data_IF_622526439803
#
_entry.id   IF_622526439803
#
_cell.length_a   1.000
_cell.length_b   1.000
_cell.length_c   1.000
_cell.angle_alpha   90.00
_cell.angle_beta   90.00
_cell.angle_gamma   90.00
#
_symmetry.space_group_name_H-M   'P 1'
#
loop_
_entity.id
_entity.type
_entity.pdbx_description
1 polymer ?
#
# COMPACT_ATOMS: atom_id res chain seq x y z
N UNK A 1 20.23 37.78 28.82
CA UNK A 1 20.97 36.55 28.85
C UNK A 1 19.77 35.41 28.51
N UNK A 2 19.05 35.14 27.18
CA UNK A 2 20.24 34.14 26.97
C UNK A 2 18.89 32.45 27.19
N UNK A 3 18.19 32.49 26.15
CA UNK A 3 17.83 31.29 25.95
C UNK A 3 18.88 30.34 25.31
N UNK A 4 19.07 29.29 25.77
CA UNK A 4 19.50 28.10 25.57
C UNK A 4 18.01 27.31 24.70
N UNK A 5 18.22 26.87 23.71
CA UNK A 5 17.35 26.44 22.52
C UNK A 5 17.74 24.80 22.66
N UNK A 6 16.17 24.12 23.48
CA UNK A 6 16.58 22.59 23.52
C UNK A 6 16.38 22.13 21.73
N UNK A 7 17.49 21.91 21.48
CA UNK A 7 17.72 20.65 20.26
C UNK A 7 17.05 19.63 20.02
N UNK A 8 15.70 19.89 19.54
CA UNK A 8 14.62 18.86 19.40
C UNK A 8 16.04 17.99 17.81
N UNK A 9 15.64 16.90 18.00
CA UNK A 9 16.27 15.98 17.21
C UNK A 9 15.32 16.45 16.17
N UNK A 10 15.70 16.28 14.90
CA UNK A 10 15.07 16.74 13.74
C UNK A 10 15.02 15.46 12.67
N UNK A 11 13.96 14.62 13.93
CA UNK A 11 13.40 13.67 13.19
C UNK A 11 12.63 13.40 11.80
N UNK A 12 13.44 12.97 10.81
CA UNK A 12 12.63 12.90 9.42
C UNK A 12 11.78 12.04 9.53
N UNK A 13 11.01 12.44 9.92
CA UNK A 13 8.78 12.35 10.51
C UNK A 13 8.59 11.14 9.41
N UNK A 14 8.78 10.91 8.03
CA UNK A 14 8.07 10.55 6.81
C UNK A 14 7.70 9.20 6.91
N UNK A 15 8.77 8.59 7.53
CA UNK A 15 8.71 6.96 7.05
C UNK A 15 8.17 5.93 8.15
N UNK A 16 7.49 6.86 9.36
CA UNK A 16 7.10 5.81 10.65
C UNK A 16 5.66 5.92 10.30
N UNK A 17 5.22 6.93 10.00
CA UNK A 17 3.75 7.21 10.00
C UNK A 17 3.46 6.41 8.76
N UNK A 18 3.73 6.37 7.76
CA UNK A 18 3.80 5.21 6.98
C UNK A 18 3.61 3.87 7.23
N UNK A 19 4.67 3.30 7.88
CA UNK A 19 4.43 2.03 8.58
C UNK A 19 2.96 1.82 9.78
N UNK A 20 3.29 2.91 10.08
CA UNK A 20 1.52 2.91 11.17
C UNK A 20 0.01 2.47 10.45
N UNK A 21 0.28 3.33 8.99
CA UNK A 21 -0.95 3.99 8.34
C UNK A 21 -1.19 2.17 7.96
N UNK A 22 -0.14 1.36 6.87
CA UNK A 22 -0.17 0.33 6.88
C UNK A 22 -0.52 -0.70 7.39
N UNK A 23 -0.07 -0.74 8.50
CA UNK A 23 -0.18 -2.07 9.97
C UNK A 23 -1.76 -1.67 10.25
N UNK A 24 -2.43 -0.04 10.01
CA UNK A 24 -3.59 0.05 10.58
C UNK A 24 -4.35 -0.66 10.05
N UNK A 25 -4.09 -0.68 8.77
CA UNK A 25 -5.15 -1.61 7.67
C UNK A 25 -5.45 -2.92 8.00
N UNK A 26 -3.99 -3.81 8.21
CA UNK A 26 -3.89 -4.78 8.46
C UNK A 26 -2.76 -5.16 9.01
N UNK A 27 -2.22 -5.89 9.82
CA UNK A 27 -1.32 -6.39 10.75
C UNK A 27 -0.19 -7.27 9.93
N UNK A 28 -0.68 -7.93 8.56
CA UNK A 28 -0.07 -8.74 8.13
C UNK A 28 0.41 -8.04 7.14
N UNK A 29 0.07 -6.66 6.53
CA UNK A 29 0.46 -5.78 4.91
C UNK A 29 1.68 -5.18 5.06
N UNK A 30 2.45 -4.83 4.23
CA UNK A 30 3.92 -4.62 3.81
C UNK A 30 3.59 -3.64 2.48
N UNK A 31 4.67 -2.85 2.35
CA UNK A 31 4.77 -1.64 1.25
C UNK A 31 5.69 -1.71 0.77
N UNK A 32 6.09 -1.19 -0.33
CA UNK A 32 6.97 -0.58 -0.89
C UNK A 32 7.18 0.52 -1.59
N UNK A 33 7.63 1.88 -2.00
CA UNK A 33 7.58 2.59 -3.03
C UNK A 33 8.23 1.90 -4.60
N UNK A 34 7.77 1.78 -5.52
CA UNK A 34 8.07 0.94 -6.43
C UNK A 34 8.52 2.19 -7.45
N UNK A 35 8.14 3.25 -7.60
CA UNK A 35 8.48 4.42 -8.15
C UNK A 35 7.82 5.56 -7.43
N UNK A 36 8.90 7.01 -7.59
CA UNK A 36 7.96 8.09 -6.99
C UNK A 36 6.60 8.27 -6.92
N UNK A 37 5.74 7.69 -8.02
CA UNK A 37 4.35 7.95 -7.84
C UNK A 37 3.57 6.72 -7.38
N UNK A 38 4.11 5.70 -7.55
CA UNK A 38 3.36 4.59 -7.78
C UNK A 38 3.82 3.51 -6.10
N UNK A 39 2.89 3.49 -5.24
CA UNK A 39 3.06 2.90 -4.09
C UNK A 39 2.40 1.06 -4.10
N UNK A 40 3.30 0.25 -3.86
CA UNK A 40 3.48 -0.87 -4.05
C UNK A 40 2.21 -1.37 -2.47
N UNK A 41 1.72 -1.95 -2.27
CA UNK A 41 1.06 -3.08 -0.86
C UNK A 41 0.94 -4.24 -1.18
N UNK A 42 1.71 -4.96 -0.46
CA UNK A 42 1.76 -6.32 -0.43
C UNK A 42 0.64 -7.31 0.49
N UNK A 43 -0.26 -7.50 -0.03
CA UNK A 43 -1.35 -8.22 0.68
C UNK A 43 -1.47 -9.33 0.82
N UNK A 44 -1.30 -10.06 2.24
CA UNK A 44 -1.15 -11.77 1.98
C UNK A 44 -2.51 -12.37 1.78
N UNK A 45 -2.17 -13.21 1.41
CA UNK A 45 -3.62 -14.13 0.62
C UNK A 45 -4.55 -14.62 1.83
N UNK A 46 -4.33 -15.09 3.26
CA UNK A 46 -4.30 -16.08 4.11
C UNK A 46 -4.96 -15.17 4.92
N UNK A 47 -5.14 -13.93 5.10
CA UNK A 47 -5.29 -13.08 6.24
C UNK A 47 -6.84 -11.90 5.79
N UNK A 48 -7.82 -12.16 5.14
CA UNK A 48 -9.39 -12.56 4.95
C UNK A 48 -9.77 -12.89 6.39
N UNK A 49 -8.97 -12.66 7.70
CA UNK A 49 -9.92 -12.38 8.65
C UNK A 49 -10.48 -11.05 8.25
N UNK A 50 -11.60 -10.77 9.92
CA UNK A 50 -12.72 -9.78 10.25
C UNK A 50 -11.53 -8.58 10.43
N UNK A 51 -10.29 -8.11 10.09
CA UNK A 51 -9.29 -7.21 10.50
C UNK A 51 -9.64 -5.76 9.55
N UNK A 52 -9.58 -6.66 7.88
CA UNK A 52 -9.57 -5.27 7.44
C UNK A 52 -10.81 -4.09 7.37
N UNK A 53 -9.92 -3.15 8.20
CA UNK A 53 -10.78 -2.08 8.01
C UNK A 53 -11.19 -0.90 7.41
N UNK A 54 -11.92 -1.02 6.67
CA UNK A 54 -12.79 0.03 5.53
C UNK A 54 -12.07 1.15 5.86
N UNK A 55 -12.40 2.13 7.16
CA UNK A 55 -12.04 3.35 7.39
C UNK A 55 -10.66 3.27 6.80
N UNK A 56 -9.99 2.76 7.40
CA UNK A 56 -8.47 2.54 7.64
C UNK A 56 -7.42 2.47 6.28
N UNK A 57 -8.44 1.79 5.59
CA UNK A 57 -8.35 1.58 4.17
C UNK A 57 -8.58 2.89 3.03
N UNK A 58 -9.67 4.05 3.13
CA UNK A 58 -9.73 5.14 3.34
C UNK A 58 -9.16 6.09 3.47
N UNK A 59 -7.87 6.22 4.50
CA UNK A 59 -7.47 6.80 5.00
C UNK A 59 -5.48 6.65 4.73
N UNK A 60 -5.73 5.65 4.27
CA UNK A 60 -4.42 5.07 3.31
C UNK A 60 -4.39 5.62 2.27
N UNK A 61 -5.76 5.63 1.28
CA UNK A 61 -5.93 6.30 -0.50
C UNK A 61 -5.83 7.51 0.06
N UNK A 62 -6.25 8.79 1.05
CA UNK A 62 -6.49 9.90 1.43
C UNK A 62 -4.80 10.18 1.40
N UNK A 63 -3.91 9.73 2.69
CA UNK A 63 -2.38 9.78 2.92
C UNK A 63 -1.55 9.49 1.70
N UNK A 64 -1.89 8.49 0.70
CA UNK A 64 -0.89 8.54 -0.64
C UNK A 64 -1.53 9.31 -1.63
N UNK A 65 -2.78 9.69 -1.63
CA UNK A 65 -2.77 11.59 -2.51
C UNK A 65 -2.41 12.41 -2.13
N UNK A 66 -2.45 12.61 -0.55
CA UNK A 66 -2.00 14.26 -0.43
C UNK A 66 -0.51 14.22 0.49
N UNK A 67 -0.02 13.29 0.75
CA UNK A 67 0.74 13.03 1.90
C UNK A 67 2.08 12.70 0.38
N UNK A 68 1.81 11.63 0.22
CA UNK A 68 3.33 10.92 -0.67
C UNK A 68 3.04 11.21 -1.92
N UNK A 69 1.62 12.04 -2.68
CA UNK A 69 1.68 12.72 -3.95
C UNK A 69 2.08 11.47 -5.32
N UNK A 70 1.32 10.41 -4.51
CA UNK A 70 1.58 8.89 -4.92
C UNK A 70 -0.02 9.14 -5.94
N UNK A 71 -0.23 8.91 -7.57
CA UNK A 71 -0.81 8.78 -8.63
C UNK A 71 -1.51 7.02 -8.74
N UNK A 72 -0.51 6.36 -8.41
CA UNK A 72 -1.17 4.97 -8.67
C UNK A 72 -0.43 4.20 -6.85
N UNK A 73 -1.58 3.32 -7.20
CA UNK A 73 -1.59 2.26 -5.54
C UNK A 73 -1.43 0.69 -6.36
N UNK A 74 -0.45 -0.25 -6.07
CA UNK A 74 -0.42 -1.86 -6.83
C UNK A 74 -1.09 -2.51 -5.16
N UNK A 75 -2.14 -3.31 -5.33
CA UNK A 75 -2.56 -4.16 -4.27
C UNK A 75 -1.41 -5.75 -5.32
N UNK A 76 -0.47 -5.79 -4.54
CA UNK A 76 0.00 -7.09 -4.91
C UNK A 76 0.10 -8.20 -4.25
N UNK A 77 -0.17 -9.35 -4.87
CA UNK A 77 -0.39 -10.75 -4.01
C UNK A 77 0.54 -11.53 -4.66
N UNK A 78 0.57 -13.10 -3.77
CA UNK A 78 1.46 -13.97 -4.12
C UNK A 78 0.47 -14.98 -5.09
N UNK A 79 0.32 -14.92 -6.92
CA UNK A 79 0.18 -15.89 -7.40
C UNK A 79 -0.32 -17.28 -6.74
N UNK A 80 0.51 -18.05 -6.29
CA UNK A 80 -0.01 -19.54 -5.82
C UNK A 80 -0.98 -19.14 -4.79
N UNK A 81 -1.15 -18.29 -4.12
CA UNK A 81 -2.06 -18.28 -2.70
C UNK A 81 -3.13 -17.54 -2.99
N UNK A 82 -3.60 -16.93 -4.14
CA UNK A 82 -4.94 -16.31 -4.38
C UNK A 82 -5.93 -16.47 -5.76
N UNK A 83 -6.94 -16.52 -5.83
CA UNK A 83 -7.88 -16.01 -6.74
C UNK A 83 -8.25 -14.84 -7.34
N UNK A 84 -8.33 -14.62 -8.13
CA UNK A 84 -8.81 -13.39 -8.94
C UNK A 84 -9.91 -12.98 -9.06
N UNK A 85 -10.86 -14.01 -9.26
CA UNK A 85 -12.32 -14.21 -9.44
C UNK A 85 -12.98 -14.21 -7.85
N UNK A 86 -12.05 -14.57 -6.96
CA UNK A 86 -12.66 -14.06 -4.86
C UNK A 86 -11.97 -13.45 -4.52
N UNK A 87 -12.51 -13.48 -3.39
CA UNK A 87 -11.35 -12.66 -1.71
C UNK A 87 -11.41 -11.09 -2.19
N UNK A 88 -10.10 -10.81 -1.75
CA UNK A 88 -9.28 -9.63 -1.75
C UNK A 88 -9.59 -9.06 -3.41
N UNK A 89 -9.12 -9.96 -3.84
CA UNK A 89 -8.83 -9.51 -5.64
C UNK A 89 -10.33 -8.60 -6.45
N UNK A 90 -11.15 -9.48 -5.76
CA UNK A 90 -12.76 -8.98 -6.01
C UNK A 90 -12.98 -8.01 -5.65
N UNK A 91 -13.08 -8.03 -4.37
CA UNK A 91 -13.52 -6.84 -3.62
C UNK A 91 -12.92 -5.70 -3.83
N UNK A 92 -11.66 -5.51 -4.22
CA UNK A 92 -10.58 -4.49 -5.00
C UNK A 92 -11.42 -4.13 -6.17
N UNK A 93 -11.68 -5.04 -7.17
CA UNK A 93 -12.53 -4.82 -8.44
C UNK A 93 -13.99 -4.02 -7.80
N UNK A 94 -14.25 -4.03 -6.53
CA UNK A 94 -15.84 -3.20 -6.88
C UNK A 94 -15.80 -1.96 -6.04
N UNK A 95 -13.92 -1.26 -5.66
CA UNK A 95 -14.06 0.00 -5.34
C UNK A 95 -12.94 0.69 -6.28
N UNK A 96 -13.07 0.04 -7.61
CA UNK A 96 -11.91 0.56 -8.53
C UNK A 96 -10.42 0.29 -9.25
N UNK A 97 -9.92 -0.83 -8.48
CA UNK A 97 -9.00 -1.76 -8.78
C UNK A 97 -8.94 -2.05 -10.29
N UNK A 98 -8.18 -2.24 -10.72
CA UNK A 98 -8.17 -3.01 -12.05
C UNK A 98 -6.58 -4.20 -12.22
N UNK A 99 -6.86 -5.08 -12.98
CA UNK A 99 -5.94 -6.06 -12.94
C UNK A 99 -5.19 -5.22 -13.64
N UNK A 100 -3.52 -5.31 -13.01
CA UNK A 100 -2.60 -4.66 -14.64
C UNK A 100 -2.12 -5.97 -14.98
N UNK A 101 -1.84 -5.62 -16.20
CA UNK A 101 -0.76 -6.58 -16.98
C UNK A 101 0.69 -6.96 -16.84
N UNK A 102 1.45 -8.30 -16.76
CA UNK A 102 2.68 -8.03 -15.88
C UNK A 102 3.93 -7.49 -16.73
N UNK A 103 3.22 -6.82 -18.16
CA UNK A 103 4.60 -5.77 -18.71
C UNK A 103 4.40 -4.90 -18.13
N UNK A 104 3.24 -4.04 -17.44
CA UNK A 104 2.92 -2.87 -17.01
C UNK A 104 3.55 -2.84 -15.73
N UNK A 105 4.25 -3.48 -14.85
CA UNK A 105 4.56 -3.74 -13.72
C UNK A 105 6.41 -2.64 -13.58
N UNK A 106 6.01 -1.88 -12.55
CA UNK A 106 7.63 -1.14 -12.12
C UNK A 106 8.57 -2.23 -12.09
N UNK A 107 9.66 -1.81 -11.88
CA UNK A 107 10.91 -2.32 -11.96
C UNK A 107 10.83 -2.53 -10.24
N UNK A 108 11.20 -4.17 -10.17
CA UNK A 108 11.40 -4.54 -8.77
C UNK A 108 10.00 -5.59 -8.52
N UNK A 109 8.78 -5.72 -8.85
CA UNK A 109 7.88 -6.28 -8.70
C UNK A 109 8.08 -8.15 -9.93
N UNK A 110 8.19 -9.14 -9.10
CA UNK A 110 8.30 -9.97 -9.98
C UNK A 110 6.85 -10.30 -10.73
N UNK A 111 7.05 -10.50 -11.70
CA UNK A 111 5.75 -10.72 -12.99
C UNK A 111 5.75 -12.27 -12.96
N UNK A 112 6.66 -13.22 -12.41
CA UNK A 112 6.07 -14.42 -12.42
C UNK A 112 5.75 -14.72 -11.19
N UNK A 113 5.74 -14.46 -10.19
CA UNK A 113 5.32 -14.74 -8.58
C UNK A 113 4.15 -13.95 -8.54
N UNK A 114 4.07 -12.45 -8.78
CA UNK A 114 3.03 -11.59 -8.21
C UNK A 114 1.90 -11.16 -9.14
N UNK A 115 0.95 -11.76 -8.50
CA UNK A 115 -0.63 -10.91 -9.30
C UNK A 115 -0.35 -9.38 -8.64
N UNK A 116 -0.79 -8.62 -9.73
CA UNK A 116 -0.81 -6.70 -9.22
C UNK A 116 -2.26 -6.50 -9.88
N UNK A 117 -2.86 -5.72 -9.10
CA UNK A 117 -4.20 -4.77 -9.80
C UNK A 117 -3.53 -3.33 -9.00
N UNK A 118 -3.83 -2.46 -9.75
CA UNK A 118 -3.44 -0.87 -9.70
C UNK A 118 -5.06 -0.33 -9.46
N UNK A 119 -5.06 0.80 -8.89
CA UNK A 119 -5.75 2.02 -8.57
C UNK A 119 -4.98 3.22 -8.67
N UNK A 120 -6.08 4.11 -9.73
CA UNK A 120 -4.89 5.25 -10.15
C UNK A 120 -5.85 6.10 -8.65
N UNK A 121 -5.22 6.96 -8.45
CA UNK A 121 -5.91 8.06 -7.46
C UNK A 121 -5.67 9.37 -8.81
#
# INVERSE_FOLDING_TARGET
>A
MSTLFSSKPVLSSNSSNRAELVKNVSEGWSYQLADKQTLALFVPSKDFSSSLSRENFVELLEYCEDNLKTKRLLACFNKADIDPRQGIPRALKCIGFTTLHPDSYPAGIDKNSIFAMVYNI
#
